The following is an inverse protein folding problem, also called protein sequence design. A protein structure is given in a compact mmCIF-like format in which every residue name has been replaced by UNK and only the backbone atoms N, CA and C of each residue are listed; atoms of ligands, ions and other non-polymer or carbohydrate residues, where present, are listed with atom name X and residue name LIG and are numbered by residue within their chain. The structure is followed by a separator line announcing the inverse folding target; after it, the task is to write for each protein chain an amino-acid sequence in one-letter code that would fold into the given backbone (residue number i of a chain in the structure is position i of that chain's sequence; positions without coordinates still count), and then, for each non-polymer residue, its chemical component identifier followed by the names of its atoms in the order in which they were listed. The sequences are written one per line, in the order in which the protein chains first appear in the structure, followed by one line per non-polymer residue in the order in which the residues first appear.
data_IF_204544352355
#
_entry.id   IF_204544352355
#
_cell.length_a   1.000
_cell.length_b   1.000
_cell.length_c   1.000
_cell.angle_alpha   90.00
_cell.angle_beta   90.00
_cell.angle_gamma   90.00
#
_symmetry.space_group_name_H-M   'P 1'
#
loop_
_entity.id
_entity.type
_entity.pdbx_description
1 polymer ?
#
# COMPACT_ATOMS: atom_id res chain seq x y z
N UNK A 1 27.01 14.92 24.19
CA UNK A 1 26.43 13.75 23.54
C UNK A 1 27.64 12.57 23.44
N UNK A 2 28.51 12.61 23.32
CA UNK A 2 29.72 12.11 22.96
C UNK A 2 30.27 10.16 23.23
N UNK A 3 29.67 10.56 24.83
CA UNK A 3 29.93 9.24 25.81
C UNK A 3 29.64 7.94 25.51
N UNK A 4 28.10 8.08 24.68
CA UNK A 4 27.11 6.95 24.23
C UNK A 4 27.75 6.02 23.41
N UNK A 5 28.48 6.95 22.33
CA UNK A 5 28.71 6.10 21.06
C UNK A 5 30.42 5.69 20.96
N UNK A 6 31.33 6.17 21.80
CA UNK A 6 32.29 5.71 22.26
C UNK A 6 32.08 4.23 22.99
N UNK A 7 31.41 4.21 23.62
CA UNK A 7 30.42 3.26 24.88
C UNK A 7 30.47 1.93 23.73
N UNK A 8 29.49 2.16 23.01
CA UNK A 8 29.26 1.30 21.78
C UNK A 8 30.40 0.55 20.58
N UNK A 9 31.14 1.94 20.59
CA UNK A 9 32.56 0.93 19.64
C UNK A 9 33.15 0.04 19.87
N UNK A 10 33.84 0.39 22.16
CA UNK A 10 34.08 -0.41 22.50
C UNK A 10 33.45 -1.45 23.17
N UNK A 11 32.61 -1.29 22.74
CA UNK A 11 31.17 -2.99 23.26
C UNK A 11 31.60 -3.72 21.94
N UNK A 12 31.67 -3.43 20.65
CA UNK A 12 31.63 -3.65 19.28
C UNK A 12 33.02 -4.25 19.03
N UNK A 13 33.80 -3.31 19.53
CA UNK A 13 35.51 -4.20 19.22
C UNK A 13 36.10 -5.28 20.16
N UNK A 14 35.31 -5.27 21.28
CA UNK A 14 35.81 -5.90 22.14
C UNK A 14 34.96 -7.19 22.48
N UNK A 15 33.87 -7.44 21.55
CA UNK A 15 33.24 -8.98 21.41
C UNK A 15 33.30 -8.95 19.80
N UNK A 16 33.89 -8.86 18.92
CA UNK A 16 34.06 -8.77 17.98
C UNK A 16 33.05 -8.66 16.92
N UNK A 17 32.45 -7.72 16.99
CA UNK A 17 30.91 -8.13 16.32
C UNK A 17 30.71 -7.56 15.10
N UNK A 18 32.25 -6.60 14.79
CA UNK A 18 32.62 -6.05 13.52
C UNK A 18 33.45 -7.16 12.40
N UNK A 19 34.20 -7.97 13.23
CA UNK A 19 34.26 -9.30 12.43
C UNK A 19 33.81 -9.73 12.25
N UNK A 20 32.53 -10.57 13.39
CA UNK A 20 31.41 -11.49 12.64
C UNK A 20 30.64 -10.68 12.05
N UNK A 21 30.15 -9.58 11.49
CA UNK A 21 29.49 -9.04 10.14
C UNK A 21 30.68 -9.08 9.21
N UNK A 22 31.81 -9.13 8.95
CA UNK A 22 32.61 -9.26 7.78
C UNK A 22 31.99 -10.80 7.14
N UNK A 23 31.72 -12.04 8.24
CA UNK A 23 31.61 -13.01 7.80
C UNK A 23 30.29 -13.32 7.46
N UNK A 24 29.29 -12.80 7.87
CA UNK A 24 27.88 -13.05 7.25
C UNK A 24 27.89 -13.15 5.39
N UNK A 25 27.54 -14.14 5.35
CA UNK A 25 27.73 -14.26 3.34
C UNK A 25 26.88 -12.43 3.39
N UNK A 26 27.60 -11.99 1.88
CA UNK A 26 26.85 -10.72 1.58
C UNK A 26 25.68 -10.89 1.52
N UNK A 27 25.31 -9.51 1.98
CA UNK A 27 23.41 -9.38 1.22
C UNK A 27 23.20 -9.97 0.43
N UNK A 28 21.68 -11.03 0.40
CA UNK A 28 21.70 -11.83 -0.65
C UNK A 28 21.56 -10.03 -1.80
N UNK A 29 22.09 -10.28 -3.13
CA UNK A 29 22.66 -8.73 -4.14
C UNK A 29 21.26 -8.77 -3.92
N UNK A 30 21.02 -7.62 -3.71
CA UNK A 30 19.39 -6.58 -3.97
C UNK A 30 19.02 -7.03 -5.91
N UNK A 31 18.04 -8.07 -5.56
CA UNK A 31 17.22 -8.16 -6.64
C UNK A 31 16.27 -6.49 -7.03
N UNK A 32 17.05 -6.14 -8.32
CA UNK A 32 16.90 -4.92 -8.85
C UNK A 32 15.29 -5.23 -9.05
N UNK A 33 14.07 -4.50 -8.39
CA UNK A 33 12.26 -4.87 -8.76
C UNK A 33 12.60 -4.77 -10.26
N UNK A 34 11.92 -6.26 -10.46
CA UNK A 34 11.87 -5.73 -12.46
C UNK A 34 10.82 -4.21 -12.66
N UNK A 35 10.75 -4.53 -13.86
CA UNK A 35 10.09 -3.12 -14.25
C UNK A 35 8.79 -3.65 -14.46
N UNK A 36 7.74 -2.52 -14.34
CA UNK A 36 6.12 -2.52 -14.58
C UNK A 36 6.48 -3.16 -16.14
N UNK A 37 5.22 -3.74 -16.19
CA UNK A 37 4.47 -4.39 -17.63
C UNK A 37 3.86 -2.97 -17.56
N UNK A 38 3.47 -2.81 -19.65
CA UNK A 38 2.36 -1.95 -19.78
C UNK A 38 0.99 -1.66 -19.30
N UNK A 39 0.85 -1.00 -18.64
CA UNK A 39 -0.14 -0.87 -18.13
C UNK A 39 -1.92 -0.48 -18.70
N UNK A 40 -2.52 -1.51 -18.16
CA UNK A 40 -4.16 -1.52 -18.48
C UNK A 40 -4.69 -0.17 -17.84
N UNK A 41 -4.87 0.11 -19.42
CA UNK A 41 -4.98 1.95 -19.37
C UNK A 41 -6.71 1.97 -19.03
N UNK A 42 -7.74 1.26 -19.27
CA UNK A 42 -9.30 0.89 -19.15
C UNK A 42 -9.21 0.73 -17.88
N UNK A 43 -8.46 -0.56 -16.95
CA UNK A 43 -8.69 -0.97 -15.68
C UNK A 43 -8.09 0.44 -14.89
N UNK A 44 -7.21 1.03 -15.24
CA UNK A 44 -6.52 2.01 -14.20
C UNK A 44 -8.41 3.11 -14.23
N UNK A 45 -8.54 3.40 -15.46
CA UNK A 45 -9.17 4.44 -15.45
C UNK A 45 -10.57 3.99 -14.82
N UNK A 46 -11.09 2.82 -14.34
CA UNK A 46 -12.27 2.34 -14.02
C UNK A 46 -12.04 1.91 -12.88
N UNK A 47 -10.44 2.04 -11.83
CA UNK A 47 -10.08 2.04 -10.49
C UNK A 47 -9.97 3.32 -10.34
N UNK A 48 -9.81 4.41 -10.76
CA UNK A 48 -10.79 5.90 -10.51
C UNK A 48 -11.22 6.09 -10.26
N UNK A 49 -12.56 5.46 -10.82
CA UNK A 49 -13.49 5.74 -11.08
C UNK A 49 -14.12 5.18 -10.13
N UNK A 50 -13.72 4.00 -9.21
CA UNK A 50 -14.35 3.35 -8.04
C UNK A 50 -14.13 3.97 -7.17
N UNK A 51 -12.58 4.81 -7.09
CA UNK A 51 -12.31 5.33 -6.04
C UNK A 51 -12.99 6.54 -5.83
N UNK A 52 -13.18 7.28 -6.84
CA UNK A 52 -14.34 8.29 -6.56
C UNK A 52 -15.76 8.37 -6.15
N UNK A 53 -16.08 7.29 -6.50
CA UNK A 53 -17.37 6.98 -5.95
C UNK A 53 -17.54 6.54 -4.42
N UNK A 54 -16.93 5.77 -4.31
CA UNK A 54 -16.33 5.38 -3.03
C UNK A 54 -15.95 6.32 -1.85
N UNK A 55 -15.14 7.41 -2.33
CA UNK A 55 -14.99 8.93 -1.82
C UNK A 55 -16.01 9.16 -1.88
N UNK A 56 -17.00 9.98 -2.84
CA UNK A 56 -18.30 10.24 -2.49
C UNK A 56 -19.46 9.68 -1.58
N UNK A 57 -19.27 7.95 -1.48
CA UNK A 57 -20.21 7.65 -0.57
C UNK A 57 -19.81 7.59 0.97
N UNK A 58 -18.96 7.54 1.29
CA UNK A 58 -18.21 8.14 2.57
C UNK A 58 -17.84 9.48 3.08
N UNK A 59 -17.80 10.59 1.87
CA UNK A 59 -17.47 11.89 2.33
C UNK A 59 -18.94 12.67 2.90
N UNK A 60 -17.82 12.97 4.06
CA UNK A 60 -18.89 14.04 4.62
C UNK A 60 -19.83 14.89 3.80
N UNK A 61 -20.93 15.18 3.96
CA UNK A 61 -21.82 15.86 3.48
C UNK A 61 -21.14 17.65 3.49
N UNK A 62 -21.50 18.23 2.62
CA UNK A 62 -21.30 18.27 1.34
C UNK A 62 -20.96 17.83 -0.17
N UNK A 63 -19.92 16.48 0.23
CA UNK A 63 -19.36 16.23 -0.94
C UNK A 63 -20.48 15.72 -2.28
N UNK A 64 -19.96 15.99 -2.99
CA UNK A 64 -21.04 16.11 -4.68
C UNK A 64 -19.57 15.93 -5.25
N UNK A 65 -20.34 15.48 -6.37
CA UNK A 65 -19.36 14.89 -8.07
C UNK A 65 -19.22 15.87 -8.87
N UNK A 66 -19.81 16.81 -8.47
CA UNK A 66 -19.19 18.50 -9.27
C UNK A 66 -18.22 19.51 -8.39
N UNK A 67 -18.82 19.00 -6.76
CA UNK A 67 -17.49 19.56 -6.20
C UNK A 67 -15.95 18.73 -5.98
N UNK A 68 -15.87 17.57 -6.23
CA UNK A 68 -14.78 16.75 -6.44
C UNK A 68 -14.01 17.42 -7.36
N UNK A 69 -15.16 17.18 -8.82
CA UNK A 69 -14.40 17.32 -10.04
C UNK A 69 -13.88 18.95 -9.77
N UNK A 70 -14.67 19.65 -9.49
CA UNK A 70 -14.12 20.92 -9.50
C UNK A 70 -12.61 21.41 -8.40
N UNK A 71 -12.63 20.25 -7.48
CA UNK A 71 -11.31 20.58 -7.05
C UNK A 71 -10.51 20.02 -7.39
N UNK A 72 -10.55 18.55 -8.21
CA UNK A 72 -9.37 18.21 -9.28
C UNK A 72 -8.83 18.81 -10.29
N UNK A 73 -10.00 19.70 -10.72
CA UNK A 73 -9.20 20.47 -11.35
C UNK A 73 -8.45 21.67 -10.27
N UNK A 74 -9.00 22.37 -9.99
CA UNK A 74 -8.41 23.56 -9.32
C UNK A 74 -7.15 23.18 -8.71
N UNK A 75 -7.10 21.72 -8.28
CA UNK A 75 -5.54 21.22 -8.35
C UNK A 75 -4.42 21.26 -9.52
N UNK A 76 -5.14 20.58 -10.77
CA UNK A 76 -4.22 20.27 -12.13
C UNK A 76 -3.77 21.55 -12.52
N UNK A 77 -4.78 22.74 -12.06
CA UNK A 77 -3.98 24.38 -12.36
C UNK A 77 -2.89 24.22 -11.68
N UNK A 78 -2.73 24.06 -10.37
CA UNK A 78 -2.32 24.71 -9.10
C UNK A 78 -0.79 24.08 -9.35
N UNK A 79 -0.82 22.51 -9.77
CA UNK A 79 0.65 21.62 -9.98
C UNK A 79 0.88 21.73 -11.56
N UNK A 80 1.81 21.11 -11.09
CA UNK A 80 2.59 21.30 -12.80
C UNK A 80 2.76 19.50 -13.21
N UNK A 81 2.91 19.25 -14.03
CA UNK A 81 2.93 17.33 -14.61
C UNK A 81 4.35 17.10 -14.38
N UNK A 82 5.08 17.57 -14.23
CA UNK A 82 6.62 17.07 -13.63
C UNK A 82 6.45 17.00 -12.33
N UNK A 83 6.45 15.30 -12.59
CA UNK A 83 7.75 14.77 -11.91
C UNK A 83 8.55 13.67 -11.77
N UNK A 84 9.46 14.94 -12.09
CA UNK A 84 11.00 14.02 -12.46
C UNK A 84 11.77 13.36 -12.04
N UNK A 85 10.98 12.61 -10.86
CA UNK A 85 11.55 11.55 -10.33
C UNK A 85 11.94 10.23 -10.93
N UNK A 86 11.21 9.78 -12.11
CA UNK A 86 11.07 8.51 -13.16
C UNK A 86 10.92 8.99 -13.99
N UNK A 87 11.88 8.34 -14.89
CA UNK A 87 12.29 8.66 -16.56
C UNK A 87 10.77 8.73 -17.10
N UNK A 88 9.84 8.39 -16.77
CA UNK A 88 8.75 8.63 -17.30
C UNK A 88 7.52 9.06 -16.68
N UNK A 89 7.04 10.18 -16.98
CA UNK A 89 5.79 11.16 -16.70
C UNK A 89 4.57 11.00 -16.98
N UNK A 90 4.31 9.87 -16.64
CA UNK A 90 3.08 9.03 -16.73
C UNK A 90 1.80 9.68 -16.30
N UNK A 91 1.24 9.89 -17.30
CA UNK A 91 -0.60 10.39 -17.08
C UNK A 91 -0.88 10.39 -15.95
N UNK A 92 -1.07 9.05 -15.51
CA UNK A 92 -1.71 7.93 -14.35
C UNK A 92 -1.29 8.27 -13.18
N UNK A 93 0.14 8.82 -12.79
CA UNK A 93 0.72 9.54 -12.07
C UNK A 93 0.49 10.88 -11.37
N UNK A 94 0.00 11.78 -12.51
CA UNK A 94 -0.39 12.67 -12.38
C UNK A 94 -2.27 12.86 -11.72
N UNK A 95 -2.53 12.28 -12.66
CA UNK A 95 -4.23 11.71 -12.22
C UNK A 95 -4.55 11.29 -11.23
N UNK A 96 -3.62 10.46 -10.66
CA UNK A 96 -4.29 9.74 -9.42
C UNK A 96 -3.49 10.41 -8.22
N UNK A 97 -2.78 11.10 -8.22
CA UNK A 97 -1.40 12.77 -7.15
C UNK A 97 -3.22 13.50 -7.25
N UNK A 98 -3.69 13.84 -8.29
CA UNK A 98 -4.66 15.11 -8.32
C UNK A 98 -6.15 15.03 -7.23
N UNK A 99 -6.57 13.49 -7.67
CA UNK A 99 -7.76 12.91 -7.48
C UNK A 99 -7.31 12.32 -5.73
N UNK A 100 -6.46 11.71 -5.31
CA UNK A 100 -5.86 11.63 -3.97
C UNK A 100 -6.10 13.05 -3.32
N UNK A 101 -5.31 14.02 -3.81
CA UNK A 101 -4.93 15.27 -3.49
C UNK A 101 -6.58 15.51 -2.84
N UNK A 102 -7.11 16.00 -3.77
CA UNK A 102 -8.68 16.30 -3.80
C UNK A 102 -9.93 15.48 -2.83
N UNK A 103 -9.68 14.41 -2.51
CA UNK A 103 -10.27 13.54 -1.36
C UNK A 103 -9.81 14.17 -0.09
N UNK A 104 -8.73 14.12 0.25
CA UNK A 104 -7.67 14.96 1.46
C UNK A 104 -8.42 16.25 1.77
N UNK A 105 -8.32 16.70 0.37
CA UNK A 105 -8.24 18.35 0.71
C UNK A 105 -9.54 18.68 1.18
N UNK A 106 -11.46 18.11 0.34
CA UNK A 106 -12.31 17.95 0.65
C UNK A 106 -12.74 17.44 2.21
N UNK A 107 -11.99 16.49 2.93
CA UNK A 107 -12.19 15.91 3.98
C UNK A 107 -11.44 16.57 4.96
N UNK A 108 -10.31 17.55 4.71
CA UNK A 108 -9.82 18.65 5.85
C UNK A 108 -10.96 19.79 6.17
N UNK A 109 -11.48 20.02 5.06
CA UNK A 109 -12.52 20.85 4.75
C UNK A 109 -13.53 20.88 5.27
N UNK A 110 -14.24 19.49 5.24
CA UNK A 110 -15.16 18.78 6.32
C UNK A 110 -14.48 17.52 6.70
N UNK A 111 -14.20 17.38 7.65
CA UNK A 111 -13.30 16.35 8.56
C UNK A 111 -14.81 14.92 8.34
N UNK A 112 -14.63 13.93 8.25
CA UNK A 112 -15.81 13.20 9.09
C UNK A 112 -15.72 12.69 10.33
N UNK A 113 -16.72 12.72 10.84
CA UNK A 113 -17.05 12.01 12.57
C UNK A 113 -16.33 10.86 13.02
N UNK A 114 -15.36 9.82 12.23
CA UNK A 114 -14.03 9.06 12.74
C UNK A 114 -13.83 9.26 11.14
N UNK A 115 -12.36 9.65 11.37
CA UNK A 115 -11.22 9.18 10.04
C UNK A 115 -11.03 7.90 10.10
N UNK A 116 -10.79 7.04 10.87
CA UNK A 116 -10.15 5.90 10.91
C UNK A 116 -12.00 5.02 10.06
N UNK A 117 -13.15 5.57 10.18
CA UNK A 117 -13.76 4.71 9.99
C UNK A 117 -14.12 4.74 8.43
N UNK A 118 -14.23 5.96 8.33
CA UNK A 118 -14.31 6.88 6.67
C UNK A 118 -13.04 6.36 5.55
N UNK A 119 -11.72 5.96 6.26
CA UNK A 119 -10.27 5.03 5.48
C UNK A 119 -11.46 3.65 5.26
N UNK A 120 -11.29 2.65 6.73
CA UNK A 120 -12.15 1.45 6.57
C UNK A 120 -13.15 1.44 5.50
N UNK A 121 -14.27 2.12 5.44
CA UNK A 121 -14.97 1.87 4.57
C UNK A 121 -15.05 2.08 3.09
N UNK A 122 -13.91 3.58 2.79
CA UNK A 122 -13.12 3.73 1.49
C UNK A 122 -12.72 2.35 0.99
N UNK A 123 -11.59 1.98 1.86
CA UNK A 123 -10.78 0.38 1.35
C UNK A 123 -11.75 -0.41 1.43
N UNK A 124 -12.81 -1.07 1.80
CA UNK A 124 -13.68 -1.64 1.95
C UNK A 124 -14.33 -1.37 0.22
N UNK A 125 -14.70 -0.42 -0.11
CA UNK A 125 -15.77 0.08 -1.07
C UNK A 125 -14.83 -0.62 -2.67
N UNK A 126 -13.77 0.27 -2.61
CA UNK A 126 -12.81 0.16 -3.46
C UNK A 126 -12.20 -1.34 -3.63
N UNK A 127 -11.90 -2.03 -2.81
CA UNK A 127 -11.18 -3.21 -2.69
C UNK A 127 -12.43 -4.05 -3.46
N UNK A 128 -13.75 -4.28 -2.87
CA UNK A 128 -15.03 -5.01 -3.70
C UNK A 128 -14.74 -4.93 -5.04
N UNK A 129 -14.75 -3.49 -5.62
CA UNK A 129 -14.88 -2.86 -6.83
C UNK A 129 -13.43 -3.48 -7.64
N UNK A 130 -12.17 -3.42 -6.62
CA UNK A 130 -11.24 -4.22 -7.50
C UNK A 130 -11.64 -5.58 -7.99
N UNK A 131 -11.89 -6.06 -6.79
CA UNK A 131 -12.15 -7.40 -7.15
C UNK A 131 -13.07 -8.18 -8.38
N UNK A 132 -13.92 -7.23 -8.19
CA UNK A 132 -15.27 -7.21 -9.45
C UNK A 132 -14.49 -7.27 -10.53
N UNK A 133 -13.67 -5.72 -10.92
CA UNK A 133 -13.11 -5.40 -12.22
C UNK A 133 -12.39 -6.69 -12.75
N UNK A 134 -10.93 -7.42 -11.59
CA UNK A 134 -10.25 -8.05 -11.82
C UNK A 134 -10.63 -10.07 -12.07
N UNK A 135 -12.47 -9.54 -11.97
CA UNK A 135 -13.47 -10.67 -11.81
C UNK A 135 -12.96 -12.27 -11.21
N UNK A 136 -12.15 -11.62 -10.37
CA UNK A 136 -12.37 -12.94 -9.36
C UNK A 136 -13.16 -13.29 -7.90
N UNK A 137 -13.69 -14.20 -8.32
CA UNK A 137 -14.69 -14.66 -6.65
C UNK A 137 -14.01 -14.82 -5.56
N UNK A 138 -14.90 -14.19 -5.13
CA UNK A 138 -14.75 -14.48 -3.68
C UNK A 138 -15.07 -15.77 -3.02
N UNK A 139 -14.37 -16.88 -1.86
CA UNK A 139 -14.88 -17.75 -1.59
C UNK A 139 -15.69 -17.81 -0.98
N UNK A 140 -17.11 -19.14 -2.09
CA UNK A 140 -18.30 -19.34 -1.23
C UNK A 140 -18.27 -19.22 0.43
N UNK A 141 -17.08 -20.12 0.99
CA UNK A 141 -17.42 -20.49 2.56
C UNK A 141 -15.67 -19.78 2.79
N UNK A 142 -15.18 -18.48 3.18
CA UNK A 142 -14.38 -18.02 3.53
C UNK A 142 -13.30 -18.62 5.08
N UNK A 143 -12.25 -19.24 4.54
CA UNK A 143 -10.99 -19.40 5.27
C UNK A 143 -9.91 -19.23 4.65
N UNK A 144 -8.92 -18.86 5.62
CA UNK A 144 -7.91 -17.69 5.94
C UNK A 144 -6.96 -18.39 4.69
N UNK A 145 -6.88 -19.96 4.33
CA UNK A 145 -6.39 -20.28 3.44
C UNK A 145 -6.96 -20.08 1.77
N UNK A 146 -8.27 -19.97 2.12
CA UNK A 146 -9.13 -20.10 0.52
C UNK A 146 -8.80 -17.60 -0.02
N UNK A 147 -9.00 -17.27 1.11
CA UNK A 147 -8.22 -15.72 1.47
C UNK A 147 -7.02 -15.43 0.69
N UNK A 148 -6.26 -16.27 1.16
CA UNK A 148 -4.73 -16.12 0.51
C UNK A 148 -4.52 -16.45 -0.70
N UNK A 149 -5.44 -17.19 -0.94
CA UNK A 149 -5.33 -18.01 -2.42
C UNK A 149 -5.85 -17.07 -3.24
N UNK A 150 -6.97 -16.39 -3.51
CA UNK A 150 -7.94 -15.34 -3.56
C UNK A 150 -6.74 -13.92 -3.38
N UNK A 151 -6.25 -13.75 -2.77
CA UNK A 151 -5.40 -12.80 -2.44
C UNK A 151 -4.13 -12.50 -4.01
N UNK A 152 -3.91 -13.69 -3.76
CA UNK A 152 -2.42 -14.51 -4.62
C UNK A 152 -3.04 -14.29 -6.30
N UNK A 153 -4.26 -14.99 -6.26
CA UNK A 153 -4.98 -14.46 -7.63
C UNK A 153 -4.90 -13.23 -8.38
N UNK A 154 -5.22 -12.24 -7.31
CA UNK A 154 -5.54 -10.65 -7.36
C UNK A 154 -4.16 -10.16 -7.50
N UNK A 155 -3.36 -10.36 -6.76
CA UNK A 155 -2.07 -9.95 -7.10
C UNK A 155 -0.91 -10.42 -8.19
N UNK A 156 -1.35 -11.37 -8.76
CA UNK A 156 -0.69 -11.85 -10.36
C UNK A 156 -1.60 -11.44 -10.96
N UNK A 157 -3.00 -11.29 -11.22
CA UNK A 157 -3.94 -10.53 -12.27
C UNK A 157 -3.30 -8.93 -12.16
N UNK A 158 -3.11 -8.29 -11.65
CA UNK A 158 -2.84 -6.97 -11.15
C UNK A 158 -1.20 -6.66 -11.76
N UNK A 159 -0.57 -7.61 -11.44
CA UNK A 159 0.78 -7.84 -12.45
C UNK A 159 1.02 -8.01 -13.54
N UNK A 160 -0.09 -9.11 -14.24
CA UNK A 160 0.05 -8.96 -15.74
C UNK A 160 -0.79 -7.86 -16.56
N UNK A 161 -1.43 -7.25 -15.65
CA UNK A 161 -1.79 -5.86 -16.28
C UNK A 161 -1.05 -4.68 -15.97
N UNK A 162 0.21 -5.02 -15.05
CA UNK A 162 0.79 -3.44 -15.30
C UNK A 162 0.87 -2.60 -14.03
N UNK A 163 -0.14 -2.97 -13.04
CA UNK A 163 -0.24 -2.13 -11.81
C UNK A 163 0.74 -2.37 -10.75
N UNK A 164 1.42 -3.74 -10.41
CA UNK A 164 2.21 -4.23 -9.69
C UNK A 164 3.41 -4.75 -10.79
N UNK A 165 5.14 -4.69 -10.14
CA UNK A 165 6.14 -5.49 -11.14
C UNK A 165 6.55 -6.61 -9.94
N UNK A 166 6.10 -6.84 -9.08
CA UNK A 166 6.48 -7.85 -8.03
C UNK A 166 5.23 -7.86 -6.87
N UNK A 167 4.71 -8.75 -6.62
CA UNK A 167 4.14 -9.06 -5.20
C UNK A 167 4.07 -10.47 -4.54
N UNK A 168 4.86 -10.60 -3.23
CA UNK A 168 4.91 -11.94 -3.07
C UNK A 168 4.14 -11.73 -1.50
N UNK A 169 3.44 -12.64 -1.39
CA UNK A 169 2.32 -13.18 0.30
C UNK A 169 3.33 -13.49 0.86
N UNK A 170 3.78 -13.32 2.34
CA UNK A 170 3.99 -14.54 3.02
C UNK A 170 3.58 -15.84 3.22
N UNK A 171 4.69 -16.45 3.49
CA UNK A 171 4.32 -18.31 3.39
C UNK A 171 3.02 -18.45 5.05
N UNK A 172 1.92 -18.61 4.54
CA UNK A 172 1.14 -19.30 5.47
C UNK A 172 1.50 -20.76 5.95
N UNK A 173 2.28 -20.30 7.13
CA UNK A 173 2.70 -21.95 7.66
C UNK A 173 1.01 -22.60 8.34
N UNK A 174 1.52 -24.18 8.43
CA UNK A 174 0.47 -24.75 9.20
C UNK A 174 0.11 -24.45 10.31
N UNK A 175 0.64 -24.48 11.47
CA UNK A 175 1.01 -23.70 12.55
C UNK A 175 0.32 -22.67 12.68
N UNK A 176 0.24 -21.36 11.81
CA UNK A 176 -0.43 -19.88 11.77
C UNK A 176 -1.74 -20.58 11.27
N UNK A 177 -2.14 -21.66 10.16
CA UNK A 177 -3.31 -21.99 10.00
C UNK A 177 -4.34 -22.82 11.24
N UNK A 178 -3.62 -23.32 11.96
CA UNK A 178 -4.26 -23.85 12.91
C UNK A 178 -4.13 -22.71 14.30
N UNK A 179 -3.14 -21.86 14.50
CA UNK A 179 -3.15 -21.04 15.28
C UNK A 179 -4.77 -19.79 15.48
N UNK A 180 -4.68 -19.73 13.39
CA UNK A 180 -6.02 -18.71 13.64
C UNK A 180 -7.17 -19.41 13.52
N UNK A 181 -7.47 -20.81 13.12
CA UNK A 181 -8.31 -21.75 13.68
C UNK A 181 -9.02 -22.10 15.21
N UNK A 182 -8.14 -21.96 16.12
CA UNK A 182 -8.08 -21.92 17.63
C UNK A 182 -8.49 -20.37 18.62
N UNK A 183 -8.18 -19.45 17.19
CA UNK A 183 -8.59 -18.20 17.37
C UNK A 183 -7.91 -17.30 18.02
N UNK A 184 -6.77 -17.64 17.76
CA UNK A 184 -5.47 -16.38 17.69
C UNK A 184 -5.15 -15.18 16.51
N UNK A 185 -4.92 -14.56 17.47
CA UNK A 185 -4.43 -13.11 16.34
C UNK A 185 -3.40 -13.67 15.29
N UNK A 186 -3.49 -13.49 14.27
CA UNK A 186 -2.39 -13.57 12.88
C UNK A 186 -2.22 -12.77 12.28
N UNK A 187 -1.21 -12.44 11.33
CA UNK A 187 -1.10 -11.51 10.72
C UNK A 187 -0.39 -12.06 8.93
N UNK A 188 -0.58 -11.65 8.60
CA UNK A 188 -0.24 -11.97 7.06
C UNK A 188 0.42 -10.54 6.00
N UNK A 189 1.51 -10.71 5.44
CA UNK A 189 1.89 -9.69 5.21
C UNK A 189 2.33 -9.83 3.45
N UNK A 190 2.32 -8.92 2.97
CA UNK A 190 2.58 -8.56 1.22
C UNK A 190 3.54 -8.01 1.15
N UNK A 191 5.05 -7.94 0.66
CA UNK A 191 5.64 -7.78 -0.07
C UNK A 191 5.54 -7.22 -1.60
N UNK A 192 5.64 -5.95 -1.63
CA UNK A 192 5.53 -5.18 -2.74
C UNK A 192 6.40 -4.49 -3.44
N UNK A 193 7.35 -4.82 -4.80
CA UNK A 193 8.34 -4.45 -4.90
C UNK A 193 7.79 -3.58 -6.76
N UNK A 194 8.00 -2.24 -6.28
CA UNK A 194 7.16 -1.48 -6.89
C UNK A 194 5.34 -1.55 -7.60
N UNK A 195 4.81 -0.53 -7.41
CA UNK A 195 3.43 -0.13 -7.99
C UNK A 195 3.19 0.79 -8.89
N UNK A 196 2.19 0.93 -9.59
CA UNK A 196 1.95 2.23 -10.19
C UNK A 196 1.53 3.28 -9.76
N UNK A 197 1.57 3.47 -8.51
CA UNK A 197 0.62 4.43 -7.39
C UNK A 197 2.05 4.94 -6.81
N UNK A 198 3.01 4.12 -6.13
CA UNK A 198 3.97 4.24 -5.34
C UNK A 198 4.16 6.04 -5.12
N UNK A 199 4.84 6.35 -6.32
CA UNK A 199 5.29 7.51 -6.90
C UNK A 199 4.27 8.85 -6.07
N UNK A 200 2.86 8.47 -6.48
CA UNK A 200 1.87 9.38 -6.14
C UNK A 200 1.82 9.64 -4.90
N UNK A 201 1.67 8.70 -3.85
CA UNK A 201 1.79 7.90 -2.77
C UNK A 201 2.61 8.71 -1.87
N UNK A 202 4.25 8.83 -2.48
CA UNK A 202 5.43 9.46 -1.43
C UNK A 202 4.67 10.72 -1.51
N UNK A 203 4.46 11.52 -3.08
CA UNK A 203 3.91 12.94 -2.50
C UNK A 203 3.50 13.48 -2.50
N UNK A 204 2.10 12.73 -1.71
CA UNK A 204 0.52 13.02 -0.75
C UNK A 204 1.11 12.73 0.50
N UNK A 205 2.03 11.52 0.88
CA UNK A 205 2.60 11.99 2.21
C UNK A 205 3.89 12.86 2.56
N UNK A 206 4.75 13.23 1.56
CA UNK A 206 5.30 14.67 1.90
C UNK A 206 4.50 15.81 2.38
N UNK A 207 3.32 15.96 1.17
CA UNK A 207 2.58 17.13 1.71
C UNK A 207 1.41 16.74 3.20
N UNK A 208 1.77 15.57 3.94
CA UNK A 208 0.80 15.26 4.61
C UNK A 208 -0.48 14.72 4.44
N UNK A 209 -0.93 14.36 3.24
CA UNK A 209 -2.20 13.59 3.00
C UNK A 209 -2.05 12.39 3.27
N UNK A 210 -2.37 12.15 4.14
CA UNK A 210 -2.35 10.10 4.82
C UNK A 210 -4.13 9.66 4.45
N UNK A 211 -4.85 10.17 5.32
CA UNK A 211 -6.34 9.64 5.14
C UNK A 211 -6.54 8.63 3.89
N UNK A 212 -6.60 9.17 3.23
CA UNK A 212 -7.10 8.37 1.27
C UNK A 212 -5.61 8.39 0.64
N UNK A 213 -4.88 7.32 0.65
CA UNK A 213 -3.46 6.93 -0.30
C UNK A 213 -3.68 5.44 -0.79
N UNK A 214 -3.07 6.40 -2.61
CA UNK A 214 -3.43 4.87 -3.44
C UNK A 214 -2.92 3.69 -3.16
N UNK A 215 -3.46 2.71 -2.46
CA UNK A 215 -3.00 1.12 -2.70
C UNK A 215 -3.83 -0.03 -3.30
N UNK A 216 -3.62 -0.43 -4.35
CA UNK A 216 -4.33 -1.87 -4.29
C UNK A 216 -4.39 -2.80 -3.50
N UNK A 217 -3.09 -3.40 -3.21
CA UNK A 217 -2.83 -4.71 -2.59
C UNK A 217 -3.49 -3.87 -0.96
N UNK A 218 -3.47 -2.69 -0.34
CA UNK A 218 -4.29 -2.49 0.92
C UNK A 218 -5.63 -2.66 0.88
N UNK A 219 -6.41 -2.21 -0.23
CA UNK A 219 -7.72 -2.06 -0.48
C UNK A 219 -7.99 -3.34 -0.60
N UNK A 220 -7.80 -4.43 -1.23
CA UNK A 220 -7.76 -5.74 -2.00
C UNK A 220 -7.56 -6.62 -0.42
N UNK A 221 -6.65 -6.58 0.24
CA UNK A 221 -6.28 -7.33 1.42
C UNK A 221 -7.44 -6.70 2.75
N UNK A 222 -7.58 -5.54 2.68
CA UNK A 222 -8.73 -5.25 3.09
C UNK A 222 -10.18 -5.74 3.39
N UNK A 223 -10.42 -5.68 1.83
CA UNK A 223 -11.36 -5.90 1.91
C UNK A 223 -11.56 -7.92 1.76
N UNK A 224 -10.76 -8.88 1.15
CA UNK A 224 -10.47 -9.97 0.90
C UNK A 224 -10.78 -10.78 2.56
N UNK A 225 -9.68 -10.00 3.74
CA UNK A 225 -9.93 -10.86 4.88
C UNK A 225 -10.78 -10.69 5.66
N UNK A 226 -11.43 -8.95 5.37
CA UNK A 226 -12.71 -8.63 6.27
C UNK A 226 -13.93 -9.48 6.17
N UNK A 227 -13.94 -11.00 4.59
CA UNK A 227 -14.92 -11.18 4.77
C UNK A 227 -14.66 -12.67 5.91
N UNK A 228 -13.80 -12.94 6.69
CA UNK A 228 -13.44 -13.90 7.19
C UNK A 228 -14.66 -13.84 8.61
N UNK A 229 -15.08 -14.88 8.66
CA UNK A 229 -15.98 -14.54 9.85
C UNK A 229 -15.31 -14.06 11.61
N UNK A 230 -15.90 -13.12 12.18
CA UNK A 230 -15.58 -12.75 13.61
C UNK A 230 -14.08 -12.32 13.45
N UNK A 231 -13.64 -12.20 11.99
CA UNK A 231 -12.64 -11.25 12.10
C UNK A 231 -12.23 -9.87 11.89
N UNK A 232 -12.09 -8.89 12.67
CA UNK A 232 -11.56 -7.24 12.61
C UNK A 232 -10.14 -7.51 11.90
N UNK A 233 -10.22 -6.98 10.74
CA UNK A 233 -8.76 -6.58 10.03
C UNK A 233 -8.14 -5.36 9.99
N UNK A 234 -6.79 -4.98 10.39
CA UNK A 234 -6.09 -3.88 10.34
C UNK A 234 -5.42 -3.83 9.36
N UNK A 235 -5.22 -3.04 8.43
CA UNK A 235 -4.08 -3.12 7.52
C UNK A 235 -2.91 -1.67 7.16
N UNK A 236 -1.72 -1.88 7.40
CA UNK A 236 -0.95 -1.18 7.97
C UNK A 236 0.49 -1.37 6.88
N UNK A 237 0.59 -0.30 6.23
CA UNK A 237 1.75 -0.09 5.17
C UNK A 237 3.03 0.10 5.77
N UNK A 238 4.11 -0.31 5.24
CA UNK A 238 5.33 0.18 5.79
C UNK A 238 6.42 0.34 4.27
N UNK A 239 7.13 1.33 4.22
CA UNK A 239 8.02 2.02 3.10
C UNK A 239 9.30 1.53 3.52
N UNK A 240 9.99 0.47 2.74
CA UNK A 240 11.48 0.11 3.21
C UNK A 240 12.43 0.58 2.14
N UNK A 241 13.21 1.13 2.33
CA UNK A 241 14.22 1.13 1.59
C UNK A 241 15.44 -0.06 1.77
N UNK A 242 15.63 -0.81 0.87
CA UNK A 242 16.14 -1.72 1.09
C UNK A 242 17.79 -1.94 0.59
N UNK A 243 17.89 -0.33 0.31
CA UNK A 243 19.29 -0.16 0.23
C UNK A 243 19.94 0.45 1.73
N UNK A 244 20.00 0.14 2.19
CA UNK A 244 21.12 0.98 3.43
C UNK A 244 21.74 2.03 3.11
N UNK A 245 21.21 3.30 2.83
CA UNK A 245 22.48 4.26 3.30
C UNK A 245 21.71 4.98 4.53
N UNK A 246 22.52 5.68 5.46
CA UNK A 246 22.78 6.59 5.96
C UNK A 246 22.55 7.99 5.80
N UNK A 247 22.25 7.89 4.42
CA UNK A 247 22.39 9.19 3.92
C UNK A 247 20.89 9.57 3.47
N UNK A 248 20.24 9.98 4.13
CA UNK A 248 18.41 10.19 4.12
C UNK A 248 17.96 10.80 2.56
N UNK A 249 18.88 11.52 2.21
CA UNK A 249 18.73 12.13 0.71
C UNK A 249 18.71 11.10 -0.19
N UNK A 250 19.58 9.91 0.28
CA UNK A 250 19.42 8.78 -0.97
C UNK A 250 17.77 8.19 -0.72
N UNK A 251 17.29 8.21 0.66
CA UNK A 251 15.94 7.52 0.35
C UNK A 251 15.49 7.27 -0.58
N UNK A 252 15.24 5.60 -0.93
CA UNK A 252 14.59 5.05 -2.23
C UNK A 252 13.47 4.28 -1.96
N UNK A 253 12.31 4.50 -2.06
CA UNK A 253 11.15 3.29 -1.18
C UNK A 253 11.39 2.13 -2.29
N UNK A 254 11.85 1.33 -2.30
CA UNK A 254 12.33 -0.39 -3.04
C UNK A 254 11.23 -0.88 -2.78
N UNK A 255 10.60 -1.49 -1.65
CA UNK A 255 9.52 -2.46 -1.19
C UNK A 255 8.84 -1.66 -0.53
N UNK A 256 7.14 -2.35 -0.44
CA UNK A 256 6.41 -1.97 0.39
C UNK A 256 5.60 -2.69 1.25
N UNK A 257 6.02 -3.31 2.43
CA UNK A 257 4.98 -4.28 3.13
C UNK A 257 3.98 -4.17 3.64
N UNK A 258 2.25 -4.55 3.22
CA UNK A 258 1.43 -4.64 3.47
C UNK A 258 1.48 -5.47 4.69
N UNK A 259 0.99 -5.40 6.05
CA UNK A 259 0.79 -6.49 6.52
C UNK A 259 -0.82 -6.48 7.23
N UNK A 260 -1.29 -7.36 7.24
CA UNK A 260 -2.52 -7.27 7.24
C UNK A 260 -2.87 -8.35 9.12
N UNK A 261 -3.02 -7.41 10.07
CA UNK A 261 -3.42 -8.06 11.15
C UNK A 261 -4.65 -8.44 11.22
N UNK A 262 -5.18 -9.47 11.16
CA UNK A 262 -6.48 -10.76 11.75
C UNK A 262 -6.50 -11.17 13.17
N UNK A 263 -7.82 -9.99 13.83
CA UNK A 263 -8.17 -10.80 15.23
C UNK A 263 -9.50 -10.86 15.42
N UNK A 264 -9.49 -12.01 16.47
CA UNK A 264 -10.66 -12.80 16.54
C UNK A 264 -11.34 -12.03 17.53
#
# INVERSE_FOLDING_TARGET
MDGIDGSWEKFSDKNGLGSQRKKQPPFPTQSTPPSLLPLDSATFTKFLHACDAAFLLNAPTPSSSDSLAAEVDRIKLLVKPSFDRTNDPSPTTFETYCRFRAYNSLSSSSPPPTLRHAKTQFGLSVGSEILALLKIPLPSTPTLDSCCSTLVNALEDLKSRGFLARATLSDVTEEALEDFADGLDTTITVAVDTDVFQSSTILLSEQGFRLFTPSLTSFLSQYIFSTLPKTTTDVTEYFMDTSYSSDPEKFEVKQVLVNCELKQ
#
